data_IF_922016663088
#
_entry.id   IF_922016663088
#
_cell.length_a   1.000
_cell.length_b   1.000
_cell.length_c   1.000
_cell.angle_alpha   90.00
_cell.angle_beta   90.00
_cell.angle_gamma   90.00
#
_symmetry.space_group_name_H-M   'P 1'
#
loop_
_entity.id
_entity.type
_entity.pdbx_description
1 polymer ?
#
# COMPACT_ATOMS: atom_id res chain seq x y z
N UNK A 1 1.47 -10.13 1.68
CA UNK A 1 2.08 -8.94 0.52
C UNK A 1 1.92 -9.95 -1.02
N UNK A 2 2.54 -10.95 -1.02
CA UNK A 2 2.62 -11.45 -2.44
C UNK A 2 1.38 -11.78 -3.26
N UNK A 3 -0.16 -12.04 -2.57
CA UNK A 3 -0.77 -11.68 -3.17
C UNK A 3 -1.77 -10.04 -4.19
N UNK A 4 -1.12 -9.05 -2.91
CA UNK A 4 -0.92 -7.99 -3.57
C UNK A 4 -0.42 -8.13 -4.88
N UNK A 5 0.92 -8.05 -5.20
CA UNK A 5 1.73 -7.77 -5.93
C UNK A 5 1.16 -8.74 -7.25
N UNK A 6 0.79 -9.91 -6.99
CA UNK A 6 -0.01 -11.08 -7.87
C UNK A 6 -1.32 -10.26 -8.20
N UNK A 7 -1.98 -9.34 -8.10
CA UNK A 7 -3.21 -9.13 -8.70
C UNK A 7 -2.92 -7.55 -8.90
N UNK A 8 -1.65 -7.01 -8.91
CA UNK A 8 -1.61 -5.84 -9.62
C UNK A 8 -0.72 -6.46 -11.28
N UNK A 9 -0.31 -7.72 -11.50
CA UNK A 9 -0.16 -8.18 -12.54
C UNK A 9 1.66 -7.62 -12.77
N UNK A 10 1.78 -7.19 -11.97
CA UNK A 10 3.86 -7.02 -12.46
C UNK A 10 4.39 -7.11 -11.16
N UNK A 11 5.73 -7.86 -11.74
CA UNK A 11 6.26 -8.72 -10.38
C UNK A 11 7.39 -7.16 -9.82
N UNK A 12 7.53 -7.98 -8.36
CA UNK A 12 8.03 -7.26 -7.25
C UNK A 12 9.30 -6.48 -8.06
N UNK A 13 10.08 -7.32 -8.61
CA UNK A 13 11.32 -6.63 -8.95
C UNK A 13 11.30 -5.23 -9.35
N UNK A 14 10.29 -4.52 -10.64
CA UNK A 14 9.53 -3.31 -10.78
C UNK A 14 9.71 -2.47 -9.81
N UNK A 15 9.24 -2.76 -8.64
CA UNK A 15 8.93 -1.70 -7.49
C UNK A 15 10.20 -1.21 -7.15
N UNK A 16 9.99 -0.12 -6.26
CA UNK A 16 10.70 -0.28 -5.47
C UNK A 16 9.85 0.51 -3.88
N UNK A 17 10.67 0.89 -2.39
CA UNK A 17 10.24 1.61 -1.49
C UNK A 17 10.02 2.81 -1.74
N UNK A 18 8.84 3.07 -1.61
CA UNK A 18 8.55 4.66 -1.82
C UNK A 18 8.24 5.15 -0.18
N UNK A 19 7.39 4.26 0.82
CA UNK A 19 7.86 4.87 2.32
C UNK A 19 7.78 3.76 3.14
N UNK A 20 8.20 4.15 4.01
CA UNK A 20 8.34 3.47 5.23
C UNK A 20 7.76 4.01 6.47
N UNK A 21 7.37 2.98 7.44
CA UNK A 21 6.67 3.01 8.59
C UNK A 21 7.28 2.75 9.92
N UNK A 22 6.98 2.82 11.19
CA UNK A 22 7.48 2.94 12.31
C UNK A 22 6.53 1.69 13.17
N UNK A 23 6.94 0.58 13.74
CA UNK A 23 6.15 -0.55 14.28
C UNK A 23 6.09 0.63 16.14
N UNK A 24 5.38 -0.38 16.83
CA UNK A 24 5.17 0.09 17.86
C UNK A 24 6.56 0.34 18.78
N UNK A 25 7.80 -0.35 18.43
CA UNK A 25 9.15 -0.44 19.08
C UNK A 25 9.79 0.94 18.28
N UNK A 26 9.40 1.27 17.77
CA UNK A 26 10.12 2.66 16.69
C UNK A 26 10.57 1.90 15.45
N UNK A 27 11.07 0.58 15.25
CA UNK A 27 11.73 0.23 14.17
C UNK A 27 10.65 0.63 12.39
N UNK A 28 11.90 1.32 12.22
CA UNK A 28 11.39 1.39 10.66
C UNK A 28 11.44 0.27 9.59
N UNK A 29 10.19 -0.15 9.07
CA UNK A 29 9.84 -1.23 8.22
C UNK A 29 9.46 -0.37 6.23
N UNK A 30 9.44 -1.01 5.46
CA UNK A 30 9.03 -0.87 4.29
C UNK A 30 7.18 -0.87 4.16
N UNK A 31 6.57 0.19 3.54
CA UNK A 31 4.80 0.31 3.46
C UNK A 31 4.66 0.53 2.48
N UNK A 32 5.25 1.08 1.69
CA UNK A 32 4.37 1.25 0.35
C UNK A 32 5.68 0.87 -0.66
N UNK A 33 5.25 0.02 -1.58
CA UNK A 33 6.19 -0.02 -3.17
C UNK A 33 5.56 0.02 -3.88
N UNK A 34 6.39 0.54 -5.13
CA UNK A 34 5.78 1.73 -6.12
C UNK A 34 6.16 1.56 -7.60
N UNK A 35 6.12 1.33 -8.36
CA UNK A 35 6.84 1.25 -9.64
C UNK A 35 7.22 2.99 -10.13
N UNK A 36 8.20 3.67 -10.16
CA UNK A 36 8.48 4.87 -10.27
C UNK A 36 9.03 5.59 -11.05
N UNK A 37 9.25 4.74 -12.81
CA UNK A 37 9.22 4.76 -13.74
C UNK A 37 8.79 3.57 -14.46
N UNK A 38 8.86 3.33 -16.35
CA UNK A 38 8.77 2.72 -17.26
C UNK A 38 7.16 2.81 -17.20
N UNK A 39 6.38 2.13 -18.31
CA UNK A 39 4.97 1.47 -18.88
C UNK A 39 4.09 1.41 -17.44
N UNK A 40 4.56 0.99 -16.17
CA UNK A 40 3.80 0.39 -14.99
C UNK A 40 4.31 1.65 -13.98
N UNK A 41 4.60 2.59 -14.41
CA UNK A 41 4.25 3.61 -13.44
C UNK A 41 3.36 4.09 -12.42
N UNK A 42 3.43 4.22 -11.71
CA UNK A 42 2.28 4.27 -10.47
C UNK A 42 1.07 3.19 -10.32
N UNK A 43 1.71 2.36 -10.23
CA UNK A 43 1.36 0.66 -9.72
C UNK A 43 1.45 1.30 -8.15
N UNK A 44 1.34 0.35 -7.19
CA UNK A 44 1.06 0.55 -5.61
C UNK A 44 0.75 -0.69 -5.26
N UNK A 45 1.46 -1.40 -4.14
CA UNK A 45 0.89 -2.15 -3.25
C UNK A 45 1.63 -1.60 -1.59
N UNK A 46 0.64 -1.16 -0.92
CA UNK A 46 0.91 -0.80 0.66
C UNK A 46 0.60 -1.98 1.93
N UNK A 47 0.63 -1.25 2.67
CA UNK A 47 0.47 -1.58 4.53
C UNK A 47 -0.21 -0.44 5.02
N UNK A 48 -1.50 -0.92 5.01
CA UNK A 48 -1.92 0.34 6.49
C UNK A 48 -2.97 -0.50 7.39
N UNK A 49 -2.66 0.08 8.81
CA UNK A 49 -3.87 0.23 10.08
C UNK A 49 -4.29 0.74 10.41
N UNK A 50 -5.46 1.22 10.28
CA UNK A 50 -6.77 1.75 10.33
C UNK A 50 -6.63 2.44 11.93
N UNK A 51 -6.69 1.39 12.57
CA UNK A 51 -6.46 1.33 14.05
C UNK A 51 -5.55 2.10 15.13
N UNK A 52 -4.34 2.31 13.67
CA UNK A 52 -2.89 2.57 14.47
C UNK A 52 -3.36 4.48 13.95
N UNK A 53 -3.62 4.46 12.49
CA UNK A 53 -3.61 6.04 11.82
C UNK A 53 -5.05 6.01 11.29
N UNK A 54 -6.05 6.38 11.85
CA UNK A 54 -7.70 6.96 11.64
C UNK A 54 -7.49 7.41 9.96
N UNK A 55 -8.24 6.90 8.75
CA UNK A 55 -8.84 7.29 7.74
C UNK A 55 -9.94 7.66 7.33
N UNK A 56 -10.61 8.73 6.95
CA UNK A 56 -11.98 8.98 5.98
C UNK A 56 -12.06 8.27 5.02
N UNK A 57 -11.07 7.85 4.73
CA UNK A 57 -11.69 7.14 3.09
C UNK A 57 -10.69 5.56 3.29
N UNK A 58 -11.88 4.67 2.68
CA UNK A 58 -11.35 3.07 2.79
C UNK A 58 -11.17 2.08 3.79
N UNK A 59 -11.24 1.03 3.82
CA UNK A 59 -11.58 0.18 4.67
C UNK A 59 -10.76 0.33 6.03
N UNK A 60 -11.24 0.61 7.38
CA UNK A 60 -11.43 1.07 8.60
C UNK A 60 -11.04 -0.16 9.63
N UNK A 61 -9.71 -1.38 8.85
CA UNK A 61 -9.39 -2.79 9.47
C UNK A 61 -7.48 -2.10 8.44
N UNK A 62 -7.16 -3.28 9.32
CA UNK A 62 -5.60 -3.69 9.04
C UNK A 62 -5.82 -4.10 7.69
N UNK A 63 -4.87 -3.59 6.62
CA UNK A 63 -4.87 -4.18 4.97
C UNK A 63 -3.90 -4.11 4.16
N UNK A 64 -4.31 -4.89 3.09
CA UNK A 64 -3.07 -4.76 2.30
C UNK A 64 -3.63 -3.69 1.01
N UNK A 65 -3.19 -2.73 0.57
CA UNK A 65 -3.82 -2.06 -0.86
C UNK A 65 -3.26 -2.26 -1.48
N UNK A 66 -3.49 -2.22 -3.40
CA UNK A 66 -3.39 -2.58 -4.21
C UNK A 66 -3.68 -1.58 -5.55
N UNK A 67 -3.39 -1.24 -6.29
CA UNK A 67 -3.10 -0.70 -7.13
C UNK A 67 -2.48 -1.17 -8.23
N UNK A 68 -3.68 -1.42 -9.68
CA UNK A 68 -3.40 -2.04 -11.17
C UNK A 68 -2.70 -0.87 -11.69
N UNK A 69 -2.15 -0.80 -13.40
CA UNK A 69 -1.47 -0.01 -14.25
C UNK A 69 -2.67 0.64 -14.89
N UNK A 70 -2.67 2.20 -15.41
CA UNK A 70 -3.31 2.81 -15.70
C UNK A 70 -4.26 4.03 -15.18
N UNK A 71 -4.78 4.66 -16.51
CA UNK A 71 -5.44 6.21 -15.76
C UNK A 71 -6.61 5.78 -14.80
N UNK A 72 -7.06 6.95 -13.80
CA UNK A 72 -8.07 6.56 -13.21
C UNK A 72 -9.48 7.13 -14.32
N UNK A 73 -9.66 7.82 -14.21
CA UNK A 73 -10.65 8.76 -15.35
C UNK A 73 -10.76 8.05 -16.91
N UNK A 74 -10.37 6.77 -16.89
CA UNK A 74 -10.46 5.68 -18.65
C UNK A 74 -9.77 4.85 -18.74
N UNK A 75 -8.60 4.83 -18.22
CA UNK A 75 -7.41 3.86 -18.13
C UNK A 75 -7.55 2.41 -17.45
N UNK A 76 -8.45 1.80 -17.10
CA UNK A 76 -8.49 0.55 -16.69
C UNK A 76 -8.30 0.40 -14.97
N UNK A 77 -7.84 1.49 -14.22
CA UNK A 77 -6.75 1.01 -13.37
C UNK A 77 -8.00 0.86 -11.89
N UNK A 78 -7.63 -0.75 -11.58
CA UNK A 78 -8.76 -1.20 -10.50
C UNK A 78 -7.27 -1.04 -9.37
N UNK A 79 -8.53 -1.06 -8.34
CA UNK A 79 -8.25 -0.85 -6.46
C UNK A 79 -8.71 -1.82 -5.98
N UNK A 80 -7.81 -2.12 -4.98
CA UNK A 80 -8.71 -3.44 -3.82
C UNK A 80 -7.93 -3.30 -2.37
N UNK A 81 -8.41 -4.48 -1.83
CA UNK A 81 -7.71 -4.18 -0.31
C UNK A 81 -7.62 -5.72 -0.20
N UNK A 82 -6.42 -6.12 0.72
CA UNK A 82 -7.06 -7.60 1.61
C UNK A 82 -7.03 -6.94 2.46
N UNK A 83 -8.31 -7.59 3.20
CA UNK A 83 -8.40 -7.21 4.87
C UNK A 83 -7.49 -8.15 5.16
N UNK A 84 -6.48 -7.87 6.66
CA UNK A 84 -6.02 -8.30 7.49
C UNK A 84 -6.56 -8.44 8.86
N UNK A 85 -6.20 -9.23 9.85
CA UNK A 85 -6.54 -8.92 11.31
C UNK A 85 -5.90 -8.32 12.07
N UNK A 86 -4.38 -8.29 11.77
CA UNK A 86 -3.37 -7.49 12.50
C UNK A 86 -2.19 -6.83 11.60
N UNK A 87 -2.31 -5.87 11.94
CA UNK A 87 -0.88 -5.01 11.13
C UNK A 87 -0.27 -4.41 12.05
N UNK A 88 0.55 -4.84 12.48
CA UNK A 88 0.77 -3.28 13.47
C UNK A 88 2.31 -2.11 12.72
N UNK A 89 1.50 -1.83 11.89
CA UNK A 89 2.83 -0.88 10.72
C UNK A 89 1.48 -0.09 9.79
N UNK A 90 1.47 1.29 9.74
CA UNK A 90 1.19 2.09 8.94
C UNK A 90 1.69 2.73 8.53
N UNK A 91 1.64 3.57 7.16
CA UNK A 91 2.57 4.24 6.20
C UNK A 91 2.93 5.67 6.56
N UNK A 92 1.39 6.04 7.39
CA UNK A 92 1.32 7.25 7.86
C UNK A 92 2.22 7.07 9.67
N UNK A 93 2.62 8.05 10.16
CA UNK A 93 3.00 8.41 11.86
C UNK A 93 1.49 8.60 12.31
N UNK A 94 1.96 8.03 13.39
CA UNK A 94 0.58 7.80 14.62
C UNK A 94 0.89 9.60 15.15
N UNK A 95 -0.29 9.71 15.06
CA UNK A 95 -0.93 11.30 15.65
C UNK A 95 -0.44 12.46 14.42
N UNK A 96 -0.09 12.49 13.54
CA UNK A 96 -0.49 13.35 12.16
C UNK A 96 -1.94 13.47 11.58
N UNK A 97 -3.05 14.49 11.98
CA UNK A 97 -3.96 14.62 11.75
C UNK A 97 -4.24 14.36 9.57
#
# INVERSE_FOLDING_TARGET
>A
MDEAFRRTGIPETEYSVSKWGKDQYGKSFPTEWRVQSGPNRGVEVNIDDLLLVPSKEGPKSPHIGYQTPGKRSGGGAKRGHILLKLVPLSRSKKGVP
#
